data_IF_490534471309
#
_entry.id   IF_490534471309
#
_cell.length_a   1.000
_cell.length_b   1.000
_cell.length_c   1.000
_cell.angle_alpha   90.00
_cell.angle_beta   90.00
_cell.angle_gamma   90.00
#
_symmetry.space_group_name_H-M   'P 1'
#
loop_
_entity.id
_entity.type
_entity.pdbx_description
1 polymer ?
#
# COMPACT_ATOMS: atom_id res chain seq x y z
N UNK A 1 3.69 -50.02 -21.82
CA UNK A 1 4.41 -49.19 -21.99
C UNK A 1 4.36 -48.17 -23.45
N UNK A 2 3.77 -47.09 -23.38
CA UNK A 2 3.64 -45.80 -22.33
C UNK A 2 2.54 -45.23 -22.62
N UNK A 3 2.15 -44.65 -21.12
CA UNK A 3 0.48 -43.88 -21.19
C UNK A 3 0.64 -42.46 -21.77
N UNK A 4 0.21 -42.16 -22.96
CA UNK A 4 0.04 -40.40 -23.19
C UNK A 4 -1.09 -40.22 -22.89
N UNK A 5 -1.04 -39.53 -21.34
CA UNK A 5 -1.61 -38.33 -20.61
C UNK A 5 -1.82 -37.09 -21.60
N UNK A 6 -3.01 -36.60 -22.16
CA UNK A 6 -3.52 -35.89 -22.55
C UNK A 6 -3.63 -34.49 -21.64
N UNK A 7 -2.63 -33.03 -21.60
CA UNK A 7 -2.45 -31.70 -20.81
C UNK A 7 -4.01 -31.75 -21.28
N UNK A 8 -5.11 -31.72 -20.84
CA UNK A 8 -6.54 -30.83 -20.56
C UNK A 8 -5.76 -29.76 -19.85
N UNK A 9 -5.39 -28.68 -20.88
CA UNK A 9 -5.38 -27.06 -19.92
C UNK A 9 -6.83 -26.60 -19.46
N UNK A 10 -6.55 -26.68 -17.79
CA UNK A 10 -7.98 -26.45 -17.32
C UNK A 10 -7.23 -24.89 -16.99
N UNK A 11 -8.04 -23.80 -18.17
CA UNK A 11 -8.23 -22.50 -17.75
C UNK A 11 -8.98 -22.10 -16.53
N UNK A 12 -8.17 -21.97 -15.85
CA UNK A 12 -8.79 -21.35 -14.62
C UNK A 12 -9.09 -19.81 -15.03
N UNK A 13 -10.35 -19.19 -14.38
CA UNK A 13 -11.25 -17.99 -15.05
C UNK A 13 -10.42 -17.08 -14.11
N UNK A 14 -9.33 -16.54 -14.07
CA UNK A 14 -8.47 -15.06 -13.68
C UNK A 14 -9.79 -14.06 -13.96
N UNK A 15 -10.26 -14.11 -12.68
CA UNK A 15 -11.42 -13.18 -12.30
C UNK A 15 -10.85 -11.68 -12.86
N UNK A 16 -11.33 -11.12 -14.11
CA UNK A 16 -10.50 -9.73 -14.29
C UNK A 16 -11.44 -8.75 -13.11
N UNK A 17 -10.77 -8.88 -12.26
CA UNK A 17 -10.59 -7.91 -10.82
C UNK A 17 -10.69 -6.72 -11.91
N UNK A 18 -11.52 -5.39 -11.99
CA UNK A 18 -11.74 -4.61 -12.95
C UNK A 18 -10.82 -3.29 -11.81
N UNK A 19 -9.81 -2.83 -13.16
CA UNK A 19 -9.29 -1.42 -13.73
C UNK A 19 -8.50 -1.17 -13.57
N UNK A 20 -8.80 -1.17 -15.27
CA UNK A 20 -8.67 0.40 -16.22
C UNK A 20 -6.61 0.52 -15.81
N UNK A 21 -6.04 0.17 -16.75
CA UNK A 21 -4.69 0.58 -16.74
C UNK A 21 -5.23 1.34 -17.71
N UNK A 22 -5.90 2.66 -17.39
CA UNK A 22 -5.39 4.23 -17.62
C UNK A 22 -3.77 4.71 -17.62
N UNK A 23 -2.70 4.60 -18.60
CA UNK A 23 -1.49 5.15 -18.29
C UNK A 23 -2.43 6.90 -18.43
N UNK A 24 -1.49 7.83 -17.90
CA UNK A 24 -2.29 9.11 -17.14
C UNK A 24 -3.43 9.16 -16.25
N UNK A 25 -3.57 7.78 -14.92
CA UNK A 25 -5.11 8.29 -14.28
C UNK A 25 -5.12 7.28 -13.20
N UNK A 26 -3.75 6.76 -12.60
CA UNK A 26 -4.04 5.29 -12.00
C UNK A 26 -3.94 5.65 -10.29
N UNK A 27 -3.42 6.80 -9.86
CA UNK A 27 -3.45 7.10 -8.19
C UNK A 27 -4.52 7.01 -7.58
N UNK A 28 -4.82 6.32 -6.67
CA UNK A 28 -5.79 6.46 -5.58
C UNK A 28 -5.92 7.71 -4.89
N UNK A 29 -7.35 8.12 -4.89
CA UNK A 29 -7.92 9.72 -4.65
C UNK A 29 -7.40 9.78 -3.12
N UNK A 30 -7.33 8.82 -2.38
CA UNK A 30 -6.63 8.94 -1.10
C UNK A 30 -5.23 9.38 -1.53
N UNK A 31 -4.15 9.10 -2.12
CA UNK A 31 -2.70 8.76 -2.35
C UNK A 31 -2.65 10.68 -3.07
N UNK A 32 -3.77 11.05 -3.93
CA UNK A 32 -3.40 12.20 -4.74
C UNK A 32 -3.90 13.18 -3.23
N UNK A 33 -5.19 13.31 -2.45
CA UNK A 33 -4.87 13.68 -1.01
C UNK A 33 -4.25 14.13 -0.47
N UNK A 34 -3.03 12.89 0.08
CA UNK A 34 -1.84 13.21 1.13
C UNK A 34 -0.86 13.52 0.33
N UNK A 35 -0.50 13.33 -1.25
CA UNK A 35 0.48 14.22 -1.80
C UNK A 35 0.25 15.53 -2.14
N UNK A 36 -1.06 16.19 -2.36
CA UNK A 36 -1.59 17.37 -1.73
C UNK A 36 -1.03 18.36 -0.56
N UNK A 37 -0.73 17.23 0.76
CA UNK A 37 -0.23 18.11 1.89
C UNK A 37 0.87 18.76 1.93
N UNK A 38 1.29 19.40 2.52
CA UNK A 38 2.62 19.84 2.79
C UNK A 38 3.06 19.39 3.75
N UNK A 39 4.00 18.39 3.79
CA UNK A 39 4.49 17.35 5.08
C UNK A 39 5.93 17.89 5.52
N UNK A 40 6.07 19.00 5.03
CA UNK A 40 7.66 19.82 5.26
C UNK A 40 8.97 19.25 5.01
N UNK A 41 9.14 17.83 4.26
CA UNK A 41 10.42 16.95 4.44
C UNK A 41 9.62 16.41 2.72
N UNK A 42 10.87 16.22 2.12
CA UNK A 42 10.72 14.99 0.61
C UNK A 42 9.97 13.23 1.16
N UNK A 43 9.39 12.95 0.41
CA UNK A 43 8.47 11.73 0.75
C UNK A 43 8.66 11.01 0.02
N UNK A 44 9.97 9.67 -0.13
CA UNK A 44 10.16 8.79 -0.72
C UNK A 44 8.45 8.07 -1.32
N UNK A 45 8.01 7.41 -0.57
CA UNK A 45 6.64 6.82 -1.04
C UNK A 45 5.20 7.27 -0.34
N UNK A 46 4.09 6.79 -1.09
CA UNK A 46 2.89 6.71 -0.38
C UNK A 46 2.40 5.45 -0.30
N UNK A 47 2.10 5.14 0.90
CA UNK A 47 1.20 3.70 1.46
C UNK A 47 0.50 3.55 1.65
N UNK A 48 -0.53 2.91 0.64
CA UNK A 48 -2.03 2.58 0.80
C UNK A 48 -1.82 0.79 1.51
N UNK A 49 -3.33 1.04 2.49
CA UNK A 49 -4.00 0.45 2.45
C UNK A 49 -2.75 -0.93 3.85
N UNK A 50 -2.01 0.07 4.63
CA UNK A 50 -0.59 -0.45 5.42
C UNK A 50 -1.21 -1.57 6.57
N UNK A 51 -0.53 -2.39 6.46
CA UNK A 51 -0.97 -3.42 7.94
C UNK A 51 0.90 -3.25 8.70
N UNK A 52 0.34 -3.08 9.58
CA UNK A 52 1.75 -2.91 10.99
C UNK A 52 1.79 -4.24 11.52
N UNK A 53 2.63 -4.29 11.12
CA UNK A 53 3.22 -5.77 11.62
C UNK A 53 4.39 -5.51 12.00
N UNK A 54 4.56 -5.16 14.03
CA UNK A 54 5.48 -5.07 14.46
C UNK A 54 6.06 -3.23 14.46
N UNK A 55 7.40 -3.36 13.85
CA UNK A 55 7.70 -2.06 13.58
C UNK A 55 7.66 -1.42 12.10
N UNK A 56 7.33 -2.40 11.82
CA UNK A 56 7.31 -2.75 9.86
C UNK A 56 5.34 -2.04 9.86
N UNK A 57 5.69 -1.70 8.20
CA UNK A 57 4.00 -2.09 7.50
C UNK A 57 4.81 -2.74 6.20
N UNK A 58 3.29 -3.74 6.04
CA UNK A 58 3.33 -4.18 4.58
C UNK A 58 1.77 -3.35 3.96
N UNK A 59 2.12 -2.51 2.83
CA UNK A 59 1.51 -1.18 2.68
C UNK A 59 1.87 -1.31 0.92
N UNK A 60 0.81 -1.39 0.31
CA UNK A 60 0.66 -0.94 -1.36
C UNK A 60 1.66 0.68 -1.26
N UNK A 61 2.55 0.32 -1.92
CA UNK A 61 3.44 1.53 -2.54
C UNK A 61 2.99 2.32 -3.61
N UNK A 62 3.19 3.32 -3.33
CA UNK A 62 2.82 4.36 -4.69
C UNK A 62 4.06 5.69 -5.09
N UNK A 63 4.12 6.29 -5.74
CA UNK A 63 5.01 7.17 -6.32
C UNK A 63 6.79 7.03 -5.88
N UNK A 64 7.05 5.33 -5.96
CA UNK A 64 8.26 5.75 -4.97
C UNK A 64 9.29 6.20 -6.00
N UNK A 65 9.77 7.60 -5.23
CA UNK A 65 11.17 8.58 -5.90
C UNK A 65 12.42 7.17 -6.19
N UNK A 66 12.84 6.16 -5.37
CA UNK A 66 13.67 5.29 -5.47
C UNK A 66 14.08 4.47 -6.84
N UNK A 67 12.79 4.43 -7.68
CA UNK A 67 12.60 3.87 -8.50
C UNK A 67 12.78 1.98 -7.93
N UNK A 68 12.81 1.94 -7.12
CA UNK A 68 13.02 0.38 -6.50
C UNK A 68 11.83 -0.52 -6.64
N UNK A 69 10.23 -0.05 -6.79
CA UNK A 69 8.94 -0.33 -6.59
C UNK A 69 8.26 0.26 -7.60
N UNK A 70 7.08 -0.79 -8.56
CA UNK A 70 6.71 0.21 -9.66
C UNK A 70 5.12 0.20 -8.76
N UNK A 71 4.77 1.44 -9.04
CA UNK A 71 3.33 2.03 -8.19
C UNK A 71 2.10 0.66 -8.40
N UNK A 72 1.94 0.45 -7.23
CA UNK A 72 0.64 -0.42 -6.44
C UNK A 72 1.56 -1.82 -6.47
N UNK A 73 2.54 -1.91 -6.19
CA UNK A 73 3.21 -3.13 -5.46
C UNK A 73 3.39 -2.68 -4.08
N UNK A 74 3.10 -4.06 -3.38
CA UNK A 74 3.36 -4.04 -2.13
C UNK A 74 4.50 -4.67 -1.77
N UNK A 75 4.51 -3.40 -0.58
CA UNK A 75 6.28 -3.25 0.19
C UNK A 75 6.17 -3.39 1.53
N UNK A 76 7.23 -4.30 1.78
CA UNK A 76 7.62 -4.09 3.34
C UNK A 76 8.38 -3.17 3.47
N UNK A 77 8.02 -2.23 4.94
CA UNK A 77 9.10 -1.01 4.92
C UNK A 77 10.23 -1.45 6.02
N UNK A 78 11.26 -0.74 6.00
CA UNK A 78 12.11 -0.87 7.03
C UNK A 78 11.23 -0.65 8.36
N UNK A 79 12.17 -1.02 9.56
CA UNK A 79 11.51 -0.56 10.76
C UNK A 79 11.13 0.84 10.58
N UNK A 80 10.32 1.66 11.01
CA UNK A 80 10.00 2.87 11.07
C UNK A 80 9.28 3.19 11.94
N UNK A 81 9.54 4.87 12.52
CA UNK A 81 9.06 5.26 13.76
C UNK A 81 8.12 6.49 13.33
N UNK A 82 7.01 6.75 13.65
CA UNK A 82 5.91 7.69 13.91
C UNK A 82 6.66 9.22 14.13
N UNK A 83 6.54 9.75 12.78
CA UNK A 83 6.75 11.16 12.94
C UNK A 83 5.83 12.15 13.23
N UNK A 84 4.47 12.40 12.55
CA UNK A 84 3.73 13.15 12.50
C UNK A 84 2.61 12.71 11.90
N UNK A 85 1.15 12.90 12.36
CA UNK A 85 -0.28 13.04 12.07
C UNK A 85 -0.66 13.95 11.22
N UNK A 86 -0.96 14.28 9.89
CA UNK A 86 -2.17 14.86 9.31
C UNK A 86 -2.71 14.74 8.88
N UNK A 87 -4.41 15.38 9.68
CA UNK A 87 -5.96 14.90 9.64
C UNK A 87 -5.63 13.40 9.54
N UNK A 88 -5.92 12.68 8.28
CA UNK A 88 -5.89 11.00 8.35
C UNK A 88 -5.32 10.44 8.14
N UNK A 89 -4.04 11.20 7.63
CA UNK A 89 -1.96 10.72 7.50
C UNK A 89 -1.11 10.82 8.27
N UNK A 90 -0.65 10.13 8.26
CA UNK A 90 0.94 9.64 9.24
C UNK A 90 1.87 10.00 8.48
N UNK A 91 2.56 10.75 8.95
CA UNK A 91 4.50 10.61 7.91
C UNK A 91 4.89 9.66 9.03
N UNK A 92 5.59 8.75 8.47
CA UNK A 92 6.67 7.76 9.08
C UNK A 92 7.84 8.37 8.52
N UNK A 93 9.11 7.91 9.12
CA UNK A 93 10.29 7.80 8.86
C UNK A 93 11.28 6.20 9.16
N UNK A 94 11.81 6.04 8.14
CA UNK A 94 12.92 5.23 8.86
C UNK A 94 13.43 5.19 10.04
N UNK A 95 14.29 4.27 10.97
CA UNK A 95 14.43 4.70 12.09
C UNK A 95 16.30 5.17 12.13
N UNK A 96 16.93 4.81 10.54
CA UNK A 96 17.99 5.56 10.22
C UNK A 96 17.85 7.08 10.01
N UNK A 97 16.42 7.20 9.56
CA UNK A 97 16.24 8.81 9.38
C UNK A 97 15.76 9.27 7.80
N UNK A 98 16.80 7.87 6.84
CA UNK A 98 17.04 8.49 5.57
C UNK A 98 15.73 8.59 4.63
N UNK A 99 15.01 7.55 4.60
CA UNK A 99 13.36 7.17 4.31
C UNK A 99 12.14 7.86 4.61
N UNK A 100 11.07 8.95 4.03
CA UNK A 100 10.02 9.03 4.60
C UNK A 100 8.94 8.58 3.76
N UNK A 101 7.91 8.09 4.66
CA UNK A 101 7.06 7.44 3.84
C UNK A 101 5.57 7.91 4.42
N UNK A 102 4.81 8.21 3.72
CA UNK A 102 3.23 8.51 4.31
C UNK A 102 2.34 7.92 4.24
N UNK A 103 1.73 7.17 5.11
CA UNK A 103 0.80 6.13 5.68
C UNK A 103 -0.74 6.86 5.41
N UNK A 104 -1.47 6.55 3.93
CA UNK A 104 -2.34 7.18 3.21
C UNK A 104 -3.55 6.23 4.15
N UNK A 105 -3.70 4.96 4.53
CA UNK A 105 -4.82 4.17 4.89
C UNK A 105 -4.06 3.08 6.01
N UNK A 106 -4.72 2.43 7.06
CA UNK A 106 -3.79 1.67 8.04
C UNK A 106 -4.99 0.55 7.71
N UNK A 107 -4.72 -0.95 7.27
CA UNK A 107 -5.46 -2.08 7.68
C UNK A 107 -5.42 -2.25 9.19
N UNK A 108 -6.59 -1.60 9.92
CA UNK A 108 -6.40 -2.49 11.53
C UNK A 108 -6.62 -1.70 12.99
N UNK A 109 -7.21 -0.17 12.36
CA UNK A 109 -7.51 0.81 13.66
C UNK A 109 -8.76 1.23 13.38
N UNK A 110 -9.52 0.19 13.89
CA UNK A 110 -10.82 0.16 13.76
C UNK A 110 -12.07 0.05 13.07
N UNK A 111 -12.34 -1.15 12.61
CA UNK A 111 -13.61 -1.51 12.30
C UNK A 111 -14.24 -2.50 14.22
N UNK A 112 -14.07 -1.63 14.67
CA UNK A 112 -14.61 -2.03 15.97
C UNK A 112 -15.77 -0.70 15.88
N UNK A 113 -16.69 -1.33 15.26
CA UNK A 113 -18.04 -0.75 15.35
C UNK A 113 -18.56 -1.64 16.77
N UNK A 114 -18.59 -1.06 17.85
CA UNK A 114 -19.03 -1.02 19.06
C UNK A 114 -20.27 -0.54 18.79
N UNK A 115 -21.08 -1.50 18.85
CA UNK A 115 -22.87 -0.85 18.66
C UNK A 115 -23.77 -1.98 19.27
N UNK A 116 -23.95 -2.72 20.80
CA UNK A 116 -24.26 -3.28 21.75
C UNK A 116 -25.62 -2.88 21.62
N UNK A 117 -26.89 -4.16 21.62
CA UNK A 117 -28.18 -3.85 22.07
C UNK A 117 -29.09 -5.36 22.05
N UNK A 118 -28.64 -6.06 22.78
CA UNK A 118 -29.67 -6.69 23.31
C UNK A 118 -30.91 -7.69 22.34
#
# INVERSE_FOLDING_TARGET
>A
MKSVCPLKSKASPVRPYGAESTVTGGLPAEVVKAMALNWGVYIDAYLLDAARVGNRYAAIAFCDQSGASSNGMTVATPPVRHVATQGAFKLLQTTDGADNYVLVTEQGAGAAADGNGN
#
